data_IF_581883006094
#
_entry.id   IF_581883006094
#
_cell.length_a   1.000
_cell.length_b   1.000
_cell.length_c   1.000
_cell.angle_alpha   90.00
_cell.angle_beta   90.00
_cell.angle_gamma   90.00
#
_symmetry.space_group_name_H-M   'P 1'
#
loop_
_entity.id
_entity.type
_entity.pdbx_description
1 polymer ?
#
# COMPACT_ATOMS: atom_id res chain seq x y z
N UNK A 1 -25.44 -62.59 69.80
CA UNK A 1 -24.71 -62.75 68.61
C UNK A 1 -24.78 -63.65 67.83
N UNK A 2 -25.41 -63.34 66.97
CA UNK A 2 -25.24 -62.71 65.88
C UNK A 2 -26.15 -61.63 64.96
N UNK A 3 -25.41 -60.28 64.75
CA UNK A 3 -26.58 -59.45 64.34
C UNK A 3 -26.83 -59.42 62.57
N UNK A 4 -28.36 -58.90 62.71
CA UNK A 4 -28.63 -58.62 61.35
C UNK A 4 -27.99 -57.11 60.73
N UNK A 5 -27.26 -56.97 59.85
CA UNK A 5 -26.42 -56.06 58.96
C UNK A 5 -26.24 -56.21 57.52
N UNK A 6 -27.08 -56.30 56.71
CA UNK A 6 -27.34 -55.31 55.48
C UNK A 6 -26.27 -54.46 55.04
N UNK A 7 -26.42 -54.25 53.82
CA UNK A 7 -25.08 -53.70 52.71
C UNK A 7 -23.69 -54.57 52.01
N UNK A 8 -24.03 -55.02 50.68
CA UNK A 8 -23.81 -53.47 50.23
C UNK A 8 -24.06 -54.15 48.33
N UNK A 9 -24.73 -53.33 47.80
CA UNK A 9 -24.55 -53.40 46.10
C UNK A 9 -23.83 -52.75 45.66
N UNK A 10 -22.63 -53.29 44.78
CA UNK A 10 -21.89 -52.63 44.09
C UNK A 10 -21.96 -52.49 42.66
N UNK A 11 -22.76 -51.09 42.35
CA UNK A 11 -22.79 -50.65 41.38
C UNK A 11 -22.91 -51.51 39.29
N UNK A 12 -23.88 -50.80 38.92
CA UNK A 12 -23.52 -50.90 37.55
C UNK A 12 -22.50 -50.72 36.79
N UNK A 13 -21.50 -51.66 36.16
CA UNK A 13 -20.34 -51.49 35.21
C UNK A 13 -20.84 -50.37 34.32
N UNK A 14 -20.40 -48.93 34.11
CA UNK A 14 -20.44 -47.96 33.51
C UNK A 14 -19.53 -48.42 31.96
N UNK A 15 -20.96 -48.37 30.66
CA UNK A 15 -19.96 -48.78 29.63
C UNK A 15 -18.71 -47.96 29.39
N UNK A 16 -17.68 -48.19 29.53
CA UNK A 16 -16.09 -47.78 29.28
C UNK A 16 -16.55 -47.23 27.57
N UNK A 17 -16.47 -46.03 27.27
CA UNK A 17 -16.94 -45.45 25.68
C UNK A 17 -15.94 -44.91 25.47
N UNK A 18 -14.98 -46.00 25.64
CA UNK A 18 -13.67 -46.19 24.46
C UNK A 18 -14.04 -46.37 23.32
N UNK A 19 -14.21 -45.09 22.61
CA UNK A 19 -13.89 -44.37 21.51
C UNK A 19 -14.39 -43.30 21.21
N UNK A 20 -13.62 -42.42 21.39
CA UNK A 20 -13.13 -40.76 21.65
C UNK A 20 -12.53 -41.58 19.92
N UNK A 21 -13.07 -40.93 18.90
CA UNK A 21 -12.56 -41.00 17.48
C UNK A 21 -11.77 -39.38 17.33
N UNK A 22 -10.36 -39.66 17.96
CA UNK A 22 -9.57 -38.92 18.18
C UNK A 22 -9.53 -38.10 16.13
N UNK A 23 -10.40 -37.46 15.57
CA UNK A 23 -10.00 -37.51 14.41
C UNK A 23 -9.30 -35.61 14.39
N UNK A 24 -7.81 -35.85 14.37
CA UNK A 24 -6.87 -34.79 14.54
C UNK A 24 -7.37 -33.39 13.63
N UNK A 25 -7.66 -32.53 14.22
CA UNK A 25 -8.70 -31.48 13.50
C UNK A 25 -7.85 -31.30 12.41
N UNK A 26 -8.23 -31.93 11.15
CA UNK A 26 -8.19 -31.49 9.45
C UNK A 26 -7.60 -29.68 9.35
N UNK A 27 -6.86 -29.48 9.20
CA UNK A 27 -6.32 -28.08 9.29
C UNK A 27 -7.79 -26.86 8.75
N UNK A 28 -7.85 -25.51 9.73
CA UNK A 28 -8.59 -25.11 9.50
C UNK A 28 -9.06 -24.34 8.06
N UNK A 29 -10.30 -24.97 7.72
CA UNK A 29 -10.26 -24.49 6.17
C UNK A 29 -10.74 -23.00 5.94
N UNK A 30 -10.05 -23.20 4.85
CA UNK A 30 -9.71 -21.44 4.07
C UNK A 30 -11.05 -21.70 3.44
N UNK A 31 -11.05 -20.46 3.37
CA UNK A 31 -11.99 -19.21 2.41
C UNK A 31 -11.97 -19.31 1.03
N UNK A 32 -13.35 -19.77 0.02
CA UNK A 32 -13.01 -19.72 -1.15
C UNK A 32 -12.91 -18.73 -2.30
N UNK A 33 -13.68 -17.72 -1.68
CA UNK A 33 -14.09 -16.50 -2.63
C UNK A 33 -12.54 -15.74 -2.24
N UNK A 34 -11.05 -16.37 -1.91
CA UNK A 34 -9.71 -15.71 -2.14
C UNK A 34 -9.14 -15.08 -1.08
N UNK A 35 -9.84 -14.33 -0.09
CA UNK A 35 -9.44 -14.01 1.20
C UNK A 35 -8.24 -14.60 2.08
N UNK A 36 -8.01 -15.76 1.62
CA UNK A 36 -7.12 -16.30 2.28
C UNK A 36 -7.08 -17.04 4.33
N UNK A 37 -8.68 -16.27 4.49
CA UNK A 37 -8.80 -16.38 5.28
C UNK A 37 -9.51 -17.70 5.97
N UNK A 38 -9.56 -18.44 7.49
CA UNK A 38 -10.11 -19.36 7.76
C UNK A 38 -11.28 -19.05 7.53
N UNK A 39 -12.47 -20.25 7.62
CA UNK A 39 -13.84 -19.93 7.89
C UNK A 39 -14.28 -18.82 8.78
N UNK A 40 -13.73 -19.60 9.71
CA UNK A 40 -14.68 -19.33 10.93
C UNK A 40 -14.52 -17.76 11.43
N UNK A 41 -13.57 -16.89 10.79
CA UNK A 41 -13.62 -15.68 11.03
C UNK A 41 -13.90 -14.83 9.79
N UNK A 42 -13.99 -15.66 8.41
CA UNK A 42 -14.14 -15.11 6.78
C UNK A 42 -15.41 -13.60 7.51
N UNK A 43 -15.04 -12.73 6.43
CA UNK A 43 -15.32 -11.30 6.46
C UNK A 43 -16.40 -11.02 4.77
N UNK A 44 -15.62 -12.18 4.28
CA UNK A 44 -16.48 -12.35 2.63
C UNK A 44 -17.46 -11.68 2.39
N UNK A 45 -18.50 -12.42 3.26
CA UNK A 45 -20.34 -12.35 3.22
C UNK A 45 -20.63 -10.80 3.63
N UNK A 46 -19.95 -9.97 4.00
CA UNK A 46 -19.90 -8.16 4.23
C UNK A 46 -19.01 -7.80 3.00
N UNK A 47 -18.58 -8.12 2.50
CA UNK A 47 -17.60 -7.76 1.26
C UNK A 47 -18.87 -6.98 0.28
N UNK A 48 -18.37 -5.83 -0.69
CA UNK A 48 -19.54 -5.85 -1.75
C UNK A 48 -18.75 -7.26 -3.04
N UNK A 49 -20.16 -7.24 -3.17
CA UNK A 49 -19.92 -8.51 -4.58
C UNK A 49 -19.15 -8.19 -6.06
N UNK A 50 -19.42 -7.13 -6.19
CA UNK A 50 -18.38 -6.63 -7.18
C UNK A 50 -17.24 -5.48 -6.49
N UNK A 51 -16.33 -5.32 -7.24
CA UNK A 51 -14.93 -4.56 -6.90
C UNK A 51 -15.80 -3.12 -7.28
N UNK A 52 -15.21 -2.45 -6.50
CA UNK A 52 -15.67 -0.62 -6.32
C UNK A 52 -14.41 -0.05 -7.36
N UNK A 53 -15.07 0.53 -8.62
CA UNK A 53 -14.93 1.27 -9.34
C UNK A 53 -14.20 2.79 -8.95
N UNK A 54 -13.01 3.07 -8.32
CA UNK A 54 -12.20 3.98 -8.08
C UNK A 54 -11.67 4.69 -9.07
N UNK A 55 -11.97 6.36 -9.21
CA UNK A 55 -11.04 6.86 -9.77
C UNK A 55 -9.73 6.94 -9.99
N UNK A 56 -9.33 7.15 -8.43
CA UNK A 56 -8.25 7.16 -7.88
C UNK A 56 -7.69 5.32 -7.78
N UNK A 57 -6.39 5.89 -7.92
CA UNK A 57 -5.23 4.29 -7.70
C UNK A 57 -4.89 3.98 -6.50
N UNK A 58 -4.80 2.97 -6.05
CA UNK A 58 -4.45 2.48 -4.56
C UNK A 58 -3.64 1.65 -4.85
N UNK A 59 -2.28 2.27 -4.02
CA UNK A 59 -1.29 1.21 -4.02
C UNK A 59 -0.50 0.61 -2.43
N UNK A 60 -0.82 -0.20 -2.35
CA UNK A 60 -0.83 -0.76 -0.78
C UNK A 60 0.33 -0.95 -0.71
N UNK A 61 0.98 -0.45 -0.10
CA UNK A 61 3.02 -1.03 0.49
C UNK A 61 3.14 -2.05 1.86
N UNK A 62 2.97 -3.21 1.63
CA UNK A 62 3.66 -4.26 2.39
C UNK A 62 4.68 -4.58 3.34
N UNK A 63 5.31 -4.59 4.03
CA UNK A 63 6.23 -5.07 4.53
C UNK A 63 6.18 -6.70 4.47
N UNK A 64 7.31 -7.63 4.22
CA UNK A 64 7.06 -9.06 4.28
C UNK A 64 6.74 -9.83 5.20
N UNK A 65 7.01 -9.44 6.60
CA UNK A 65 5.91 -9.75 7.62
C UNK A 65 4.74 -9.79 8.05
N UNK A 66 4.16 -8.74 7.24
CA UNK A 66 3.00 -8.54 7.29
C UNK A 66 1.97 -9.56 6.44
N UNK A 67 3.01 -10.11 5.63
CA UNK A 67 2.45 -11.16 4.54
C UNK A 67 1.67 -12.31 5.41
N UNK A 68 2.37 -12.71 6.38
CA UNK A 68 1.93 -13.55 7.30
C UNK A 68 1.16 -13.61 8.18
N UNK A 69 0.26 -12.91 8.73
CA UNK A 69 -0.91 -12.21 9.33
C UNK A 69 -2.05 -12.68 8.76
N UNK A 70 -2.41 -13.77 9.06
CA UNK A 70 -4.10 -14.26 8.69
C UNK A 70 -5.19 -13.39 8.65
N UNK A 71 -5.37 -12.28 9.36
CA UNK A 71 -5.91 -11.51 9.80
C UNK A 71 -5.40 -9.55 8.84
N UNK A 72 -4.55 -10.32 8.02
CA UNK A 72 -4.68 -8.87 7.23
C UNK A 72 -5.90 -8.68 6.57
N UNK A 73 -5.96 -7.31 6.25
CA UNK A 73 -6.80 -6.10 5.39
C UNK A 73 -6.94 -6.17 4.06
N UNK A 74 -5.17 -6.54 3.65
CA UNK A 74 -4.99 -6.28 2.23
C UNK A 74 -5.84 -7.16 1.52
N UNK A 75 -6.16 -8.71 1.72
CA UNK A 75 -6.72 -9.31 0.69
C UNK A 75 -8.39 -8.64 0.77
N UNK A 76 -8.58 -8.47 2.13
CA UNK A 76 -10.17 -7.86 1.89
C UNK A 76 -10.38 -6.66 0.46
N UNK A 77 -9.24 -5.27 1.07
CA UNK A 77 -9.05 -4.93 -0.23
C UNK A 77 -8.87 -4.56 -1.50
N UNK A 78 -8.17 -5.66 -1.89
CA UNK A 78 -8.21 -6.37 -3.17
C UNK A 78 -9.12 -6.89 -3.86
N UNK A 79 -9.91 -7.41 -2.72
CA UNK A 79 -11.44 -7.55 -3.46
C UNK A 79 -12.54 -6.98 -3.64
N UNK A 80 -12.34 -5.75 -2.82
CA UNK A 80 -13.04 -4.32 -2.61
C UNK A 80 -12.93 -3.28 -3.41
N UNK A 81 -12.17 -3.26 -4.82
CA UNK A 81 -11.14 -2.77 -5.02
C UNK A 81 -10.81 -2.63 -6.63
N UNK A 82 -11.04 -2.15 -7.42
CA UNK A 82 -10.96 -2.56 -9.13
C UNK A 82 -9.49 -2.29 -9.20
N UNK A 83 -9.13 -1.18 -8.51
CA UNK A 83 -7.85 -0.18 -9.09
C UNK A 83 -6.78 -0.37 -8.25
N UNK A 84 -6.36 -2.00 -7.43
CA UNK A 84 -5.43 -2.12 -5.87
C UNK A 84 -4.36 -2.28 -6.74
N UNK A 85 -3.36 -1.99 -6.42
CA UNK A 85 -1.78 -2.45 -6.68
C UNK A 85 -1.35 -2.78 -5.26
N UNK A 86 -0.70 -3.86 -4.92
CA UNK A 86 -0.12 -4.17 -3.68
C UNK A 86 1.75 -4.49 -4.02
N UNK A 87 2.26 -3.78 -3.83
CA UNK A 87 4.12 -3.68 -3.58
C UNK A 87 4.68 -4.14 -2.19
N UNK A 88 5.24 -5.53 -2.52
CA UNK A 88 5.74 -6.20 -1.22
C UNK A 88 7.04 -5.41 -1.05
N UNK A 89 7.68 -5.02 -0.15
CA UNK A 89 9.10 -5.07 0.04
C UNK A 89 9.22 -4.00 1.44
N UNK A 90 10.45 -4.12 2.16
CA UNK A 90 11.11 -4.04 3.38
C UNK A 90 11.86 -2.56 3.41
N UNK A 91 12.28 -1.93 2.11
CA UNK A 91 12.69 -0.64 1.72
C UNK A 91 12.37 -0.43 0.30
N UNK A 92 11.81 0.88 -0.12
CA UNK A 92 11.18 1.75 -1.32
C UNK A 92 12.62 2.39 -2.05
N UNK A 93 12.80 1.22 -3.16
CA UNK A 93 14.16 2.86 -3.88
C UNK A 93 13.27 2.95 -5.32
N UNK A 94 13.82 4.19 -5.77
CA UNK A 94 13.73 4.47 -7.04
C UNK A 94 14.00 2.70 -8.09
N UNK A 95 13.29 2.10 -8.99
CA UNK A 95 13.31 0.86 -9.88
C UNK A 95 12.32 -0.46 -9.42
N UNK A 96 12.34 -0.14 -8.00
CA UNK A 96 11.28 -1.13 -7.50
C UNK A 96 9.95 -1.46 -7.96
N UNK A 97 9.32 -0.88 -8.42
CA UNK A 97 8.29 -0.79 -8.88
C UNK A 97 7.88 0.30 -10.62
N UNK A 98 7.73 -0.06 -11.54
CA UNK A 98 7.52 0.75 -12.58
C UNK A 98 6.58 1.72 -12.16
N UNK A 99 5.08 1.41 -11.35
CA UNK A 99 4.08 2.13 -11.02
C UNK A 99 4.89 3.24 -9.78
N UNK A 100 5.14 3.03 -8.98
CA UNK A 100 5.81 4.12 -7.59
C UNK A 100 6.87 4.86 -8.55
N UNK A 101 7.59 3.90 -9.51
CA UNK A 101 8.79 5.33 -10.17
C UNK A 101 8.26 5.98 -10.75
N UNK A 102 6.57 6.00 -11.46
CA UNK A 102 5.88 7.00 -12.40
C UNK A 102 4.96 8.00 -11.70
N UNK A 103 5.28 7.52 -10.33
CA UNK A 103 4.25 8.20 -9.44
C UNK A 103 5.32 9.21 -8.55
N UNK A 104 6.50 9.03 -8.52
CA UNK A 104 7.96 9.73 -8.04
C UNK A 104 7.85 10.92 -8.04
N UNK A 105 7.01 12.00 -7.62
CA UNK A 105 7.40 13.56 -7.59
C UNK A 105 8.68 14.17 -8.49
N UNK A 106 9.72 13.47 -8.22
CA UNK A 106 10.86 13.33 -8.61
C UNK A 106 11.18 14.06 -10.43
N UNK A 107 10.24 13.67 -11.06
CA UNK A 107 10.05 13.68 -12.73
C UNK A 107 9.68 15.50 -12.85
N UNK A 108 10.19 16.17 -12.14
CA UNK A 108 10.59 17.27 -12.91
C UNK A 108 11.97 17.31 -13.87
N UNK A 109 11.86 16.97 -14.69
CA UNK A 109 13.23 17.51 -15.76
C UNK A 109 13.79 19.16 -15.26
N UNK A 110 14.86 18.99 -14.28
CA UNK A 110 15.38 20.08 -13.86
C UNK A 110 15.55 20.84 -14.58
N UNK A 111 14.62 21.93 -14.72
CA UNK A 111 14.93 23.18 -16.34
C UNK A 111 16.20 23.06 -16.56
N UNK A 112 16.45 22.87 -17.41
CA UNK A 112 18.27 23.05 -18.43
C UNK A 112 18.77 24.30 -18.15
N UNK A 113 19.36 24.75 -17.10
CA UNK A 113 20.24 26.30 -17.07
C UNK A 113 20.49 26.12 -18.42
N UNK A 114 20.42 26.42 -19.88
CA UNK A 114 20.81 27.04 -20.67
C UNK A 114 21.20 27.99 -19.86
N UNK A 115 22.52 28.68 -19.34
CA UNK A 115 23.54 29.83 -19.63
C UNK A 115 23.85 29.92 -21.06
N UNK A 116 22.97 31.09 -21.19
CA UNK A 116 23.63 31.48 -22.21
C UNK A 116 23.32 33.19 -22.85
N UNK A 117 23.78 34.29 -23.22
CA UNK A 117 24.84 35.33 -22.75
C UNK A 117 24.35 36.61 -22.53
N UNK A 118 24.94 37.69 -22.36
CA UNK A 118 24.45 39.23 -22.28
C UNK A 118 23.77 39.62 -23.94
N UNK A 119 22.45 40.19 -23.72
CA UNK A 119 22.34 40.89 -24.55
C UNK A 119 21.26 42.40 -23.78
N UNK A 120 22.34 43.69 -23.79
CA UNK A 120 21.97 45.08 -24.14
C UNK A 120 20.09 45.45 -24.27
N UNK A 121 19.71 45.60 -23.40
CA UNK A 121 18.64 46.54 -23.62
C UNK A 121 18.70 48.15 -23.88
N UNK A 122 18.45 48.33 -24.55
CA UNK A 122 18.24 49.60 -25.73
C UNK A 122 16.91 50.24 -25.25
N UNK A 123 16.56 51.36 -24.25
CA UNK A 123 15.28 51.90 -25.01
C UNK A 123 15.68 53.30 -25.76
N UNK A 124 15.08 53.47 -26.48
CA UNK A 124 14.26 54.93 -26.85
C UNK A 124 14.93 56.24 -26.94
N UNK A 125 15.16 56.91 -27.91
CA UNK A 125 14.83 58.37 -28.82
C UNK A 125 14.72 59.28 -27.40
N UNK A 126 15.37 60.14 -27.16
CA UNK A 126 15.31 61.75 -27.13
C UNK A 126 16.00 62.58 -28.11
N UNK A 127 15.36 63.55 -28.52
CA UNK A 127 15.35 64.76 -29.50
C UNK A 127 16.45 65.46 -29.61
N UNK A 128 17.05 65.79 -31.09
CA UNK A 128 17.77 66.56 -31.85
C UNK A 128 17.69 68.21 -30.50
N UNK A 129 19.20 68.35 -30.61
CA UNK A 129 19.76 69.62 -29.96
C UNK A 129 20.79 69.94 -30.73
N UNK A 130 20.24 71.41 -31.86
CA UNK A 130 21.89 71.69 -32.56
C UNK A 130 22.25 72.49 -31.61
N UNK A 131 24.01 72.73 -31.59
CA UNK A 131 24.68 73.62 -31.10
C UNK A 131 26.16 73.77 -32.18
N UNK A 132 25.79 74.00 -33.47
CA UNK A 132 27.18 74.81 -33.17
C UNK A 132 27.92 75.66 -32.48
N UNK A 133 29.51 75.34 -32.21
CA UNK A 133 30.67 76.26 -32.34
C UNK A 133 31.56 75.29 -31.79
N UNK A 134 32.98 75.56 -32.63
CA UNK A 134 33.78 76.07 -33.29
C UNK A 134 35.29 75.61 -33.53
N UNK A 135 35.52 75.42 -34.42
CA UNK A 135 36.82 74.83 -35.04
C UNK A 135 37.96 75.85 -34.54
N UNK A 136 39.08 75.64 -33.66
CA UNK A 136 39.84 76.11 -32.82
C UNK A 136 41.14 75.53 -33.44
N UNK A 137 41.66 75.62 -34.31
CA UNK A 137 42.98 75.16 -35.56
C UNK A 137 44.13 75.83 -34.60
N UNK A 138 45.08 74.94 -33.93
CA UNK A 138 46.57 75.45 -33.86
C UNK A 138 47.43 73.81 -33.86
N UNK A 139 48.22 73.85 -34.78
CA UNK A 139 49.14 74.47 -35.13
C UNK A 139 50.68 74.63 -34.47
N UNK A 140 51.26 73.97 -33.63
CA UNK A 140 52.43 74.00 -34.05
C UNK A 140 52.95 72.11 -34.07
#
# INVERSE_FOLDING_TARGET
>A
MEGEDREDEPLPMLPSTSSSSESRPSGRSICTDGCDRPKSVCICAHLPPSPLPTSTTVVVLLHPHQLRQPLSTVPALRLCLLRCHLIIGRRLHPGLSPLLDSLSPSATPARSSTSSPAETTSPRLRSVGTTKKKKKQRRC
#
